data_IF_724625401895
#
_entry.id   IF_724625401895
#
_cell.length_a   1.000
_cell.length_b   1.000
_cell.length_c   1.000
_cell.angle_alpha   90.00
_cell.angle_beta   90.00
_cell.angle_gamma   90.00
#
_symmetry.space_group_name_H-M   'P 1'
#
loop_
_entity.id
_entity.type
_entity.pdbx_description
1 polymer ?
#
# COMPACT_ATOMS: atom_id res chain seq x y z
N UNK A 1 21.00 6.05 -7.22
CA UNK A 1 19.78 5.02 -7.42
C UNK A 1 19.54 4.35 -8.26
N UNK A 2 20.25 3.16 -7.51
CA UNK A 2 20.34 1.83 -8.81
C UNK A 2 18.90 1.38 -9.19
N UNK A 3 19.37 0.37 -10.01
CA UNK A 3 18.10 -0.24 -10.60
C UNK A 3 17.65 -1.39 -10.02
N UNK A 4 18.40 -1.63 -9.19
CA UNK A 4 17.75 -2.97 -7.88
C UNK A 4 17.27 -1.99 -7.30
N UNK A 5 17.41 -0.94 -6.52
CA UNK A 5 16.90 -0.16 -5.30
C UNK A 5 15.69 0.39 -6.08
N UNK A 6 15.61 0.85 -7.10
CA UNK A 6 13.79 0.92 -7.65
C UNK A 6 12.92 0.07 -8.00
N UNK A 7 13.78 -1.55 -8.29
CA UNK A 7 12.72 -2.18 -8.71
C UNK A 7 12.46 -3.06 -6.59
N UNK A 8 13.47 -2.78 -6.51
CA UNK A 8 12.77 -3.12 -4.74
C UNK A 8 11.93 -2.29 -3.90
N UNK A 9 11.83 -0.65 -4.20
CA UNK A 9 11.02 0.05 -3.57
C UNK A 9 9.99 -0.50 -4.44
N UNK A 10 9.48 -0.66 -5.32
CA UNK A 10 8.38 -1.35 -6.65
C UNK A 10 7.55 -2.27 -5.96
N UNK A 11 8.77 -3.24 -5.52
CA UNK A 11 7.68 -4.45 -5.31
C UNK A 11 7.19 -4.11 -3.51
N UNK A 12 8.17 -3.09 -2.63
CA UNK A 12 7.92 -3.11 -1.55
C UNK A 12 6.53 -2.09 -1.36
N UNK A 13 6.61 -1.24 -2.10
CA UNK A 13 5.20 -0.29 -2.38
C UNK A 13 3.75 -1.22 -2.55
N UNK A 14 4.14 -1.71 -2.96
CA UNK A 14 3.36 -2.96 -3.96
C UNK A 14 2.68 -3.77 -2.79
N UNK A 15 3.53 -4.39 -1.94
CA UNK A 15 3.44 -5.20 -0.82
C UNK A 15 2.42 -4.30 0.14
N UNK A 16 3.27 -4.07 0.25
CA UNK A 16 2.53 -2.52 1.52
C UNK A 16 0.93 -1.87 0.79
N UNK A 17 1.50 -1.41 -0.13
CA UNK A 17 -0.38 -1.22 -0.47
C UNK A 17 -1.39 -2.27 -0.91
N UNK A 18 -1.23 -3.78 -1.32
CA UNK A 18 -1.73 -4.58 -0.76
C UNK A 18 -2.33 -5.51 0.19
N UNK A 19 -1.54 -5.13 0.78
CA UNK A 19 -1.83 -5.41 2.47
C UNK A 19 -2.84 -4.40 3.29
N UNK A 20 -2.58 -2.82 2.64
CA UNK A 20 -3.38 -1.62 3.17
C UNK A 20 -4.58 -1.84 2.69
N UNK A 21 -4.51 -2.38 1.47
CA UNK A 21 -6.14 -2.10 0.87
C UNK A 21 -6.89 -3.11 1.18
N UNK A 22 -6.36 -4.13 1.26
CA UNK A 22 -7.00 -5.37 1.80
C UNK A 22 -7.30 -4.68 3.25
N UNK A 23 -6.98 -4.72 4.34
CA UNK A 23 -7.25 -4.12 5.82
C UNK A 23 -8.22 -3.11 5.25
N UNK A 24 -8.24 -2.16 4.86
CA UNK A 24 -8.99 -1.01 4.18
C UNK A 24 -10.35 -1.77 4.12
N UNK A 25 -10.30 -2.33 3.03
CA UNK A 25 -11.58 -3.72 2.30
C UNK A 25 -12.33 -4.06 3.57
N UNK A 26 -11.60 -4.99 4.28
CA UNK A 26 -12.22 -5.36 6.14
C UNK A 26 -12.43 -4.68 6.73
N UNK A 27 -12.55 -3.48 7.17
CA UNK A 27 -12.44 -2.19 7.55
C UNK A 27 -14.28 -1.55 7.37
N UNK A 28 -13.93 -1.75 6.02
CA UNK A 28 -15.56 -1.35 5.39
C UNK A 28 -16.19 -2.70 5.27
N UNK A 29 -16.09 -3.69 5.96
CA UNK A 29 -17.08 -4.75 6.12
C UNK A 29 -16.95 -6.07 4.49
N UNK A 30 -15.76 -5.87 3.99
CA UNK A 30 -15.32 -6.85 2.79
C UNK A 30 -15.21 -8.30 3.18
N UNK A 31 -16.61 -9.37 3.05
CA UNK A 31 -15.75 -10.25 3.50
C UNK A 31 -15.11 -11.65 2.54
N UNK A 32 -15.08 -10.95 1.76
CA UNK A 32 -13.72 -11.17 0.66
C UNK A 32 -12.38 -11.84 1.37
N UNK A 33 -11.86 -12.71 0.55
CA UNK A 33 -10.85 -13.44 1.27
C UNK A 33 -9.49 -12.76 0.37
N UNK A 34 -8.13 -12.63 0.87
CA UNK A 34 -7.14 -11.45 0.62
C UNK A 34 -6.69 -11.88 -0.78
N UNK A 35 -6.68 -12.65 -1.36
CA UNK A 35 -6.71 -13.13 -2.97
C UNK A 35 -7.55 -12.61 -3.96
N UNK A 36 -8.84 -12.52 -3.46
CA UNK A 36 -10.16 -12.42 -4.09
C UNK A 36 -9.82 -10.24 -4.57
N UNK A 37 -9.74 -10.07 -3.22
CA UNK A 37 -9.55 -9.15 -3.30
C UNK A 37 -8.46 -8.70 -4.41
N UNK A 38 -7.34 -9.37 -3.92
CA UNK A 38 -5.88 -9.09 -4.92
C UNK A 38 -6.26 -9.07 -6.32
N UNK A 39 -6.74 -9.85 -6.58
CA UNK A 39 -7.23 -10.56 -8.23
C UNK A 39 -8.14 -9.44 -8.76
N UNK A 40 -9.38 -8.68 -8.06
CA UNK A 40 -10.18 -7.82 -8.00
C UNK A 40 -9.16 -6.78 -8.21
N UNK A 41 -8.29 -5.93 -7.63
CA UNK A 41 -7.87 -4.78 -7.37
C UNK A 41 -6.99 -4.45 -8.54
N UNK A 42 -7.20 -3.49 -9.48
CA UNK A 42 -5.94 -2.91 -10.72
C UNK A 42 -4.37 -2.67 -9.81
N UNK A 43 -3.33 -2.87 -10.84
CA UNK A 43 -2.45 -2.43 -10.43
C UNK A 43 -1.94 -1.19 -9.59
N UNK A 44 -2.52 -0.54 -10.54
CA UNK A 44 -2.65 0.99 -10.43
C UNK A 44 -3.01 1.49 -8.59
N UNK A 45 -4.34 0.96 -8.48
CA UNK A 45 -5.06 1.14 -7.27
C UNK A 45 -4.30 0.67 -5.97
N UNK A 46 -3.65 -0.49 -6.18
CA UNK A 46 -2.47 -1.10 -5.33
C UNK A 46 -1.05 0.20 -4.82
N UNK A 47 -0.92 0.61 -5.96
CA UNK A 47 0.03 1.71 -5.91
C UNK A 47 -0.11 2.80 -5.53
N UNK A 48 -1.19 3.65 -5.85
CA UNK A 48 -1.85 4.42 -5.23
C UNK A 48 -2.07 4.42 -3.46
N UNK A 49 -2.83 3.07 -3.13
CA UNK A 49 -2.90 2.73 -1.62
C UNK A 49 -1.39 3.16 -1.13
N UNK A 50 -0.47 2.55 -1.38
CA UNK A 50 1.04 2.36 -0.73
C UNK A 50 1.46 3.61 -0.70
N UNK A 51 1.04 4.21 -1.99
CA UNK A 51 2.06 5.84 -1.62
C UNK A 51 1.04 6.43 -1.30
N UNK A 52 0.04 6.36 -0.97
CA UNK A 52 -1.07 7.76 0.24
C UNK A 52 -0.61 6.88 1.75
N UNK A 53 -0.21 5.59 1.79
CA UNK A 53 -0.13 5.42 3.19
C UNK A 53 1.25 6.03 3.22
N UNK A 54 2.38 5.88 2.45
CA UNK A 54 3.44 6.24 2.75
C UNK A 54 4.10 7.38 3.51
N UNK A 55 3.00 8.33 2.26
CA UNK A 55 2.91 9.83 2.81
C UNK A 55 2.25 10.37 4.05
N UNK A 56 1.54 9.66 4.18
CA UNK A 56 0.48 9.64 5.55
C UNK A 56 1.61 9.67 6.57
N UNK A 57 1.83 8.71 6.64
CA UNK A 57 3.63 7.84 7.57
C UNK A 57 4.61 9.23 7.44
N UNK A 58 4.68 9.56 6.38
CA UNK A 58 5.61 10.78 6.38
C UNK A 58 5.32 11.91 7.06
N UNK A 59 4.03 12.56 6.92
CA UNK A 59 3.52 13.49 7.48
C UNK A 59 3.48 13.07 8.55
N UNK A 60 2.51 12.33 9.24
CA UNK A 60 2.83 11.90 10.43
C UNK A 60 4.29 11.87 11.46
N UNK A 61 5.15 11.48 10.82
CA UNK A 61 6.45 11.04 11.33
C UNK A 61 6.59 12.69 11.46
N UNK A 62 6.37 13.34 10.32
CA UNK A 62 7.17 14.83 10.60
C UNK A 62 6.30 15.79 11.93
N UNK A 63 5.23 15.59 11.66
CA UNK A 63 4.25 16.18 13.03
C UNK A 63 4.78 15.25 14.27
N UNK A 64 6.00 14.33 14.72
CA UNK A 64 5.89 13.98 15.74
C UNK A 64 7.55 13.98 16.09
N UNK A 65 8.38 14.26 15.19
CA UNK A 65 9.79 14.40 15.28
C UNK A 65 9.34 16.06 15.23
N UNK A 66 9.88 16.83 16.61
CA UNK A 66 9.75 18.45 17.07
C UNK A 66 10.97 18.36 16.02
#
# INVERSE_FOLDING_TARGET
MGIFEFIFQQILINLIGNGIYFLFRKLIGDKRNYKEIQDQTAGYIKFFTGVAFIFIIIVLMKKFIK
#
